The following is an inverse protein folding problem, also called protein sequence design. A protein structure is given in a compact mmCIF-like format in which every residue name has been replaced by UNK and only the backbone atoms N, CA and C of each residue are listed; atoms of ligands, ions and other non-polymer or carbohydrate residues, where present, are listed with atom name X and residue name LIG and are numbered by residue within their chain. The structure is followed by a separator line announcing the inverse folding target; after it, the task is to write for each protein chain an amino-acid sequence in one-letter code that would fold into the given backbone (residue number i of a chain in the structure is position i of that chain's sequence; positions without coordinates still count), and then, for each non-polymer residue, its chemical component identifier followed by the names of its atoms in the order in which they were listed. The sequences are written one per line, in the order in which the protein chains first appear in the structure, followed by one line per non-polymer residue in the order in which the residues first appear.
data_IF_405841389072
#
_entry.id   IF_405841389072
#
_cell.length_a   1.000
_cell.length_b   1.000
_cell.length_c   1.000
_cell.angle_alpha   90.00
_cell.angle_beta   90.00
_cell.angle_gamma   90.00
#
_symmetry.space_group_name_H-M   'P 1'
#
loop_
_entity.id
_entity.type
_entity.pdbx_description
1 polymer ?
#
# COMPACT_ATOMS: atom_id res chain seq x y z
N UNK A 1 -16.53 -1.94 -4.50
CA UNK A 1 -17.30 -1.57 -5.44
C UNK A 1 -17.02 0.50 -5.65
N UNK A 2 -17.14 0.95 -4.20
CA UNK A 2 -17.89 2.26 -4.64
C UNK A 2 -16.55 3.47 -4.96
N UNK A 3 -15.13 2.88 -5.67
CA UNK A 3 -14.07 3.97 -5.57
C UNK A 3 -14.14 3.55 -7.32
N UNK A 4 -14.23 2.25 -7.53
CA UNK A 4 -14.43 1.28 -8.53
C UNK A 4 -12.85 0.05 -8.06
N UNK A 5 -12.01 -1.21 -8.95
CA UNK A 5 -11.59 -1.90 -8.92
C UNK A 5 -9.97 -1.30 -8.75
N UNK A 6 -9.24 -1.63 -8.06
CA UNK A 6 -7.58 -1.41 -8.54
C UNK A 6 -7.04 -1.79 -9.70
N UNK A 7 -6.58 -1.12 -10.53
CA UNK A 7 -5.42 -1.72 -11.62
C UNK A 7 -3.90 -2.17 -10.79
N UNK A 8 -3.58 -3.46 -11.01
CA UNK A 8 -2.61 -4.27 -10.10
C UNK A 8 -1.60 -3.14 -10.69
N UNK A 9 -0.26 -2.99 -9.59
CA UNK A 9 0.94 -2.48 -9.84
C UNK A 9 1.29 -2.82 -10.74
N UNK A 10 2.29 -1.57 -11.93
CA UNK A 10 2.95 -1.65 -13.28
C UNK A 10 4.57 -2.14 -12.86
N UNK A 11 4.73 -2.84 -11.65
CA UNK A 11 5.87 -3.25 -11.09
C UNK A 11 6.23 -4.80 -10.75
N UNK A 12 5.01 -4.63 -9.32
CA UNK A 12 5.10 -5.92 -8.32
C UNK A 12 4.02 -6.91 -9.21
N UNK A 13 3.55 -6.38 -10.18
CA UNK A 13 2.16 -7.02 -10.83
C UNK A 13 0.84 -7.52 -10.05
N UNK A 14 1.18 -7.01 -8.38
CA UNK A 14 0.08 -7.15 -7.36
C UNK A 14 -0.72 -6.54 -7.26
N UNK A 15 -1.65 -6.58 -5.92
CA UNK A 15 -2.59 -6.16 -5.17
C UNK A 15 -1.94 -4.65 -4.86
N UNK A 16 -2.96 -3.43 -4.66
CA UNK A 16 -2.56 -2.05 -3.41
C UNK A 16 -4.03 -2.38 -1.99
N UNK A 17 -3.24 -2.41 -1.34
CA UNK A 17 -4.22 -2.49 -0.32
C UNK A 17 -4.30 -0.98 0.67
N UNK A 18 -5.34 -0.33 1.29
CA UNK A 18 -5.38 0.46 1.81
C UNK A 18 -5.23 0.08 3.08
N UNK A 19 -4.00 0.97 3.29
CA UNK A 19 -3.87 0.90 5.38
C UNK A 19 -3.44 2.23 5.61
N UNK A 20 -4.66 2.89 6.56
CA UNK A 20 -4.56 3.76 7.65
C UNK A 20 -5.22 4.96 6.96
N UNK A 21 -4.51 5.78 6.05
CA UNK A 21 -4.56 6.95 5.35
C UNK A 21 -4.15 6.67 3.77
N UNK A 22 -3.23 5.29 3.11
CA UNK A 22 -2.66 5.48 2.10
C UNK A 22 -3.15 3.85 1.57
N UNK A 23 -3.04 3.52 -0.14
CA UNK A 23 -2.75 2.91 -0.33
C UNK A 23 -1.64 2.11 -0.91
N UNK A 24 -1.24 1.53 -0.56
CA UNK A 24 0.38 0.12 -0.07
C UNK A 24 0.65 -0.79 -1.15
N UNK A 25 1.68 -1.34 -2.35
CA UNK A 25 1.43 -2.27 -2.53
C UNK A 25 2.51 -3.48 -1.99
N UNK A 26 1.54 -4.57 -1.52
CA UNK A 26 1.78 -5.95 -0.59
C UNK A 26 2.20 -7.47 -1.87
N UNK A 27 2.80 -6.76 -3.20
CA UNK A 27 3.68 -7.10 -4.10
C UNK A 27 5.22 -7.42 -3.53
N UNK A 28 5.94 -8.21 -3.87
CA UNK A 28 7.09 -8.96 -3.83
C UNK A 28 8.12 -8.44 -5.10
N UNK A 29 9.00 -7.26 -5.33
CA UNK A 29 10.10 -7.06 -6.21
C UNK A 29 10.71 -8.93 -6.74
N UNK A 30 11.18 -9.33 -5.65
CA UNK A 30 11.77 -10.83 -5.46
C UNK A 30 11.43 -10.95 -4.30
N UNK A 31 12.06 -12.74 -4.40
CA UNK A 31 11.39 -13.62 -3.61
C UNK A 31 11.53 -13.27 -1.80
N UNK A 32 12.85 -12.44 -1.45
CA UNK A 32 12.94 -11.75 0.11
C UNK A 32 12.61 -10.20 -0.35
N UNK A 33 12.29 -9.54 -0.92
CA UNK A 33 12.45 -8.03 -1.04
C UNK A 33 10.74 -7.62 -1.35
N UNK A 34 9.87 -6.72 -0.22
CA UNK A 34 8.75 -6.54 -0.65
C UNK A 34 8.97 -5.08 -1.49
N UNK A 35 7.74 -5.13 -2.10
CA UNK A 35 7.72 -3.44 -3.03
C UNK A 35 7.07 -2.42 -1.86
N UNK A 36 8.02 -1.54 -1.37
CA UNK A 36 7.01 -0.50 -0.85
C UNK A 36 7.11 0.77 -1.34
N UNK A 37 5.47 0.76 -2.08
CA UNK A 37 5.09 1.88 -2.78
C UNK A 37 3.95 2.27 -2.17
N UNK A 38 3.39 3.75 -1.84
CA UNK A 38 2.54 4.11 -1.21
C UNK A 38 2.23 4.98 -2.45
N UNK A 39 0.83 5.04 -2.31
CA UNK A 39 0.38 5.78 -3.34
C UNK A 39 -1.38 6.58 -3.11
N UNK A 40 -1.57 7.82 -3.05
CA UNK A 40 -2.51 8.07 -2.59
C UNK A 40 -4.18 7.49 -3.29
N UNK A 41 -3.81 7.99 -4.61
CA UNK A 41 -4.64 7.76 -5.61
C UNK A 41 -4.43 6.62 -6.85
N UNK A 42 -4.21 5.47 -6.82
CA UNK A 42 -4.20 4.57 -7.33
C UNK A 42 -5.01 4.41 -8.31
N UNK A 43 -4.51 3.60 -10.07
CA UNK A 43 -5.33 3.83 -10.84
C UNK A 43 -5.91 2.61 -10.66
N UNK A 44 -7.46 3.15 -10.83
CA UNK A 44 -8.66 2.37 -11.14
C UNK A 44 -9.36 2.23 -12.20
N UNK A 45 -10.31 1.36 -12.25
CA UNK A 45 -11.14 0.84 -13.20
C UNK A 45 -12.62 0.52 -12.92
N UNK A 46 -13.94 0.99 -13.46
CA UNK A 46 -14.96 0.55 -13.06
C UNK A 46 -15.42 -0.95 -12.49
N UNK A 47 -15.70 -1.41 -11.04
CA UNK A 47 -15.98 -2.09 -10.81
C UNK A 47 -17.50 -3.12 -11.51
N UNK A 48 -17.05 -4.43 -11.98
CA UNK A 48 -17.92 -5.10 -12.87
C UNK A 48 -18.68 -6.11 -11.79
N UNK A 49 -20.00 -5.89 -11.76
CA UNK A 49 -20.99 -7.17 -10.83
C UNK A 49 -21.36 -8.38 -11.74
N UNK A 50 -20.59 -9.60 -11.28
CA UNK A 50 -21.19 -10.77 -11.92
C UNK A 50 -22.83 -10.71 -12.29
N UNK A 51 -23.18 -11.18 -13.11
CA UNK A 51 -24.99 -11.17 -13.38
C UNK A 51 -25.85 -12.14 -12.35
N UNK A 52 -24.88 -13.35 -11.83
CA UNK A 52 -25.01 -14.52 -10.76
C UNK A 52 -25.30 -13.22 -9.43
N UNK A 53 -24.32 -12.42 -9.10
CA UNK A 53 -24.55 -11.64 -7.73
C UNK A 53 -25.71 -10.41 -8.11
N UNK A 54 -26.09 -10.20 -9.00
CA UNK A 54 -26.93 -9.42 -9.43
C UNK A 54 -28.29 -10.17 -9.30
N UNK A 55 -28.97 -11.26 -9.74
CA UNK A 55 -30.00 -11.76 -9.27
C UNK A 55 -30.23 -12.30 -7.79
N UNK A 56 -28.91 -12.65 -7.25
CA UNK A 56 -28.89 -13.00 -5.88
C UNK A 56 -29.54 -11.35 -4.66
N UNK A 57 -29.08 -10.43 -5.14
CA UNK A 57 -29.00 -9.41 -4.47
C UNK A 57 -29.32 -8.34 -5.10
N UNK A 58 -31.05 -8.08 -4.94
CA UNK A 58 -31.47 -6.50 -6.22
C UNK A 58 -31.19 -5.43 -5.96
N UNK A 59 -30.49 -4.79 -5.26
CA UNK A 59 -29.86 -3.94 -4.71
C UNK A 59 -28.21 -3.62 -5.67
N UNK A 60 -27.61 -5.16 -5.76
CA UNK A 60 -26.44 -4.65 -6.88
C UNK A 60 -26.87 -5.04 -8.34
N UNK A 61 -27.93 -4.80 -8.78
CA UNK A 61 -28.52 -4.86 -10.06
C UNK A 61 -28.74 -3.18 -10.15
N UNK A 62 -28.84 -2.65 -9.13
CA UNK A 62 -29.10 -0.69 -9.21
C UNK A 62 -27.85 -0.14 -9.31
N UNK A 63 -27.04 -1.18 -9.08
CA UNK A 63 -25.94 0.18 -7.90
C UNK A 63 -25.17 -0.11 -9.50
N UNK A 64 -25.06 1.37 -9.87
CA UNK A 64 -23.78 1.94 -11.18
C UNK A 64 -22.03 1.77 -10.61
N UNK A 65 -21.12 1.53 -11.03
CA UNK A 65 -19.78 1.39 -10.43
C UNK A 65 -19.34 2.89 -11.19
N UNK A 66 -19.14 3.76 -10.39
CA UNK A 66 -17.83 4.79 -10.89
C UNK A 66 -16.54 4.89 -10.42
N UNK A 67 -15.93 5.71 -11.11
CA UNK A 67 -14.47 5.81 -10.57
C UNK A 67 -14.22 6.92 -10.06
N UNK A 68 -13.41 6.86 -8.76
CA UNK A 68 -13.87 7.91 -8.09
C UNK A 68 -12.33 8.03 -6.98
N UNK A 69 -12.36 9.38 -6.73
CA UNK A 69 -11.33 9.20 -5.89
C UNK A 69 -11.16 9.19 -4.14
N UNK A 70 -10.80 8.66 -3.78
CA UNK A 70 -10.96 8.61 -1.73
C UNK A 70 -10.15 9.47 -1.10
N UNK A 71 -10.94 10.51 -0.40
CA UNK A 71 -10.79 11.63 0.57
C UNK A 71 -9.89 11.31 1.50
N UNK A 72 -8.58 11.61 2.04
CA UNK A 72 -7.65 10.96 2.77
C UNK A 72 -7.78 12.41 3.52
N UNK A 73 -7.92 12.23 4.59
CA UNK A 73 -7.90 12.86 5.97
C UNK A 73 -6.54 13.63 6.26
N UNK A 74 -5.84 14.48 6.17
CA UNK A 74 -4.04 14.53 6.53
C UNK A 74 -4.16 14.17 8.40
N UNK A 75 -4.04 13.47 8.68
CA UNK A 75 -3.68 13.68 10.24
C UNK A 75 -2.00 14.18 10.79
N UNK A 76 -1.97 15.26 10.85
CA UNK A 76 -0.18 15.79 11.22
C UNK A 76 -0.02 14.70 12.52
N UNK A 77 1.41 14.41 12.52
CA UNK A 77 1.95 13.57 13.19
C UNK A 77 1.88 14.46 14.66
N UNK A 78 2.09 13.96 15.60
CA UNK A 78 1.68 14.56 16.86
C UNK A 78 3.31 15.12 17.43
N UNK A 79 3.34 16.20 17.53
CA UNK A 79 4.30 17.06 17.77
C UNK A 79 4.89 16.53 18.48
N UNK A 80 4.94 15.93 19.47
CA UNK A 80 5.43 15.69 21.30
C UNK A 80 6.97 15.15 21.17
N UNK A 81 7.20 14.22 19.44
CA UNK A 81 9.05 13.86 18.80
C UNK A 81 9.97 15.09 18.84
N UNK A 82 9.58 15.88 19.19
CA UNK A 82 10.78 17.29 18.94
C UNK A 82 12.24 16.72 19.74
N UNK A 83 13.01 15.78 19.71
CA UNK A 83 14.28 15.22 20.65
C UNK A 83 15.03 16.77 20.12
N UNK A 84 15.20 17.93 21.00
CA UNK A 84 15.94 18.74 21.26
C UNK A 84 17.32 18.36 20.38
N UNK A 85 17.27 19.37 18.93
CA UNK A 85 18.84 19.08 18.97
C UNK A 85 19.82 19.48 19.36
N UNK A 86 20.32 18.32 20.50
CA UNK A 86 21.61 18.86 21.14
C UNK A 86 22.56 18.18 20.53
N UNK A 87 23.47 19.54 19.97
CA UNK A 87 24.39 19.57 19.44
C UNK A 87 25.64 18.70 20.47
N UNK A 88 26.15 17.72 20.60
CA UNK A 88 27.66 17.38 21.05
C UNK A 88 27.92 16.40 19.90
N UNK A 89 29.57 17.02 19.06
CA UNK A 89 30.00 15.83 18.50
C UNK A 89 30.47 14.85 19.07
N UNK A 90 30.98 13.94 17.84
CA UNK A 90 31.30 12.85 18.37
C UNK A 90 30.87 11.47 19.40
N UNK A 91 30.87 10.17 18.62
CA UNK A 91 30.99 8.75 19.00
C UNK A 91 29.59 8.32 19.00
N UNK A 92 28.92 8.08 17.66
CA UNK A 92 27.79 6.98 17.58
C UNK A 92 28.51 6.67 16.11
N UNK A 93 29.65 6.36 15.03
CA UNK A 93 29.33 5.68 14.32
C UNK A 93 28.96 4.23 14.98
N UNK A 94 28.24 3.51 14.18
CA UNK A 94 27.77 2.02 14.49
C UNK A 94 27.03 1.97 15.35
N UNK A 95 25.49 2.19 15.40
CA UNK A 95 24.95 1.26 15.28
C UNK A 95 23.49 1.26 14.48
N UNK A 96 24.17 1.30 13.00
CA UNK A 96 23.12 0.48 12.23
C UNK A 96 23.73 -1.24 12.18
N UNK A 97 22.88 -1.75 13.22
CA UNK A 97 22.63 -3.14 12.98
C UNK A 97 22.68 -3.83 11.63
N UNK A 98 23.63 -4.20 11.26
CA UNK A 98 23.71 -5.03 9.57
C UNK A 98 22.81 -6.34 10.13
N UNK A 99 21.57 -6.34 9.96
CA UNK A 99 20.44 -7.58 9.47
C UNK A 99 21.46 -8.24 8.65
N UNK A 100 21.75 -9.96 8.75
CA UNK A 100 21.94 -10.37 7.85
C UNK A 100 21.17 -10.97 7.19
N UNK A 101 21.13 -10.78 5.90
CA UNK A 101 20.27 -11.39 4.56
C UNK A 101 19.82 -12.51 5.10
N UNK A 102 18.17 -12.72 5.28
CA UNK A 102 17.65 -14.27 5.43
C UNK A 102 18.60 -15.39 4.92
N UNK A 103 18.87 -16.59 5.33
CA UNK A 103 20.04 -17.12 4.86
C UNK A 103 18.62 -18.01 3.40
N UNK A 104 17.46 -18.05 2.99
CA UNK A 104 16.96 -17.88 2.04
C UNK A 104 17.27 -17.48 0.90
N UNK A 105 17.68 -15.96 1.00
CA UNK A 105 17.63 -15.18 -0.21
C UNK A 105 18.61 -15.00 -1.63
N UNK A 106 18.72 -16.13 -1.18
CA UNK A 106 19.96 -16.46 -2.49
C UNK A 106 20.32 -17.60 -2.99
N UNK A 107 19.12 -18.41 -3.46
CA UNK A 107 18.57 -19.22 -4.08
C UNK A 107 18.06 -18.89 -6.02
N UNK A 108 18.87 -18.90 -6.88
CA UNK A 108 18.68 -19.20 -8.06
C UNK A 108 17.87 -20.24 -8.89
N UNK A 109 16.59 -20.49 -8.95
CA UNK A 109 16.16 -21.80 -9.65
C UNK A 109 15.76 -21.34 -11.17
#
# INVERSE_FOLDING_TARGET
LTFGALKPCPKCSSQYVLQKSAYICVGDLTECTKYLTVKAKPVRVPAIIPDEVKLQFSFSAKYKSEVSDRVIKYVPPIQSTKIKKFKKEEVLADLKIKREKPPLCSLSF
#
